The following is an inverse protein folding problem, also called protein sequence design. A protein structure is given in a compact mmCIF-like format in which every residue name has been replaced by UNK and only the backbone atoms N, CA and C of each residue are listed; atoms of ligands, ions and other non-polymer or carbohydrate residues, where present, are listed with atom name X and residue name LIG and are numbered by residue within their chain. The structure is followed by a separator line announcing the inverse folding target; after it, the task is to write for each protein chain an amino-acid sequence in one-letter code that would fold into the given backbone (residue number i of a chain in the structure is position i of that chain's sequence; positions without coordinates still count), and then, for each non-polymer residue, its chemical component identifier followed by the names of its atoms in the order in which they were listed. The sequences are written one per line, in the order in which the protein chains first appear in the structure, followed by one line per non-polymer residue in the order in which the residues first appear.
data_IF_543149608744
#
_entry.id   IF_543149608744
#
_cell.length_a   1.000
_cell.length_b   1.000
_cell.length_c   1.000
_cell.angle_alpha   90.00
_cell.angle_beta   90.00
_cell.angle_gamma   90.00
#
_symmetry.space_group_name_H-M   'P 1'
#
loop_
_entity.id
_entity.type
_entity.pdbx_description
1 polymer ?
#
# COMPACT_ATOMS: atom_id res chain seq x y z
N UNK A 1 25.27 -12.74 -7.45
CA UNK A 1 26.33 -12.10 -5.75
C UNK A 1 24.60 -11.80 -4.88
N UNK A 2 24.69 -11.72 -3.52
CA UNK A 2 23.69 -11.40 -3.14
C UNK A 2 23.58 -10.37 -3.49
N UNK A 3 22.06 -9.97 -3.72
CA UNK A 3 21.68 -8.29 -3.67
C UNK A 3 21.90 -7.83 -2.82
N UNK A 4 22.66 -6.73 -2.34
CA UNK A 4 22.81 -5.60 -1.39
C UNK A 4 21.66 -6.13 0.20
N UNK A 5 21.74 -6.45 0.55
CA UNK A 5 21.08 -6.04 1.84
C UNK A 5 20.41 -4.98 2.25
N UNK A 6 19.37 -4.20 2.29
CA UNK A 6 19.17 -3.22 2.40
C UNK A 6 19.23 -2.49 3.57
N UNK A 7 19.75 -1.17 3.88
CA UNK A 7 19.90 -0.70 5.24
C UNK A 7 18.84 -0.39 5.60
N UNK A 8 18.31 -0.93 7.02
CA UNK A 8 17.65 -0.48 8.26
C UNK A 8 17.74 0.92 9.00
N UNK A 9 17.28 1.84 8.54
CA UNK A 9 17.20 2.98 9.08
C UNK A 9 16.15 2.87 10.90
N UNK A 10 16.85 2.67 11.70
CA UNK A 10 16.07 2.96 13.03
C UNK A 10 15.74 4.42 14.01
N UNK A 11 14.70 4.22 14.28
CA UNK A 11 14.00 5.32 15.07
C UNK A 11 15.05 6.61 15.19
N UNK A 12 15.77 6.41 16.18
CA UNK A 12 17.06 7.22 16.64
C UNK A 12 17.93 7.80 15.28
N UNK A 13 17.76 7.28 13.83
CA UNK A 13 18.09 8.05 12.66
C UNK A 13 16.87 8.40 11.88
N UNK A 14 15.82 8.17 12.13
CA UNK A 14 15.25 9.03 11.43
C UNK A 14 14.14 10.18 12.73
N UNK A 15 14.65 11.19 12.63
CA UNK A 15 14.16 12.23 13.41
C UNK A 15 12.92 13.33 12.54
N UNK A 16 12.19 13.57 13.43
CA UNK A 16 11.15 14.62 13.24
C UNK A 16 10.82 15.73 12.81
N UNK A 17 12.35 16.32 13.40
CA UNK A 17 13.07 17.79 13.10
C UNK A 17 12.83 17.96 11.29
N UNK A 18 12.67 16.99 10.55
CA UNK A 18 13.02 17.46 9.19
C UNK A 18 11.90 18.11 8.48
N UNK A 19 11.08 18.35 9.19
CA UNK A 19 9.53 18.56 8.59
C UNK A 19 8.98 19.44 10.13
N UNK A 20 9.33 19.66 11.06
CA UNK A 20 9.14 20.73 12.33
C UNK A 20 9.11 22.08 11.45
N UNK A 21 8.62 22.73 11.69
CA UNK A 21 7.87 24.19 10.88
C UNK A 21 8.03 24.62 9.42
N UNK A 22 7.66 23.20 8.91
CA UNK A 22 7.79 23.13 7.19
C UNK A 22 6.48 22.73 6.93
N UNK A 23 5.75 23.70 5.85
CA UNK A 23 4.63 23.73 5.04
C UNK A 23 4.60 22.29 4.98
N UNK A 24 3.28 21.34 5.10
CA UNK A 24 3.20 20.12 4.72
C UNK A 24 1.45 20.07 4.03
N UNK A 25 1.72 19.24 2.91
CA UNK A 25 0.67 19.23 2.51
C UNK A 25 0.39 17.88 2.17
N UNK A 26 -1.32 17.25 2.04
CA UNK A 26 -1.20 16.10 1.43
C UNK A 26 -2.30 16.01 0.20
N UNK A 27 -2.00 15.85 -0.58
CA UNK A 27 -2.83 15.85 -2.18
C UNK A 27 -3.75 14.67 -2.26
N UNK A 28 -4.91 14.57 -1.80
CA UNK A 28 -5.76 13.63 -2.10
C UNK A 28 -6.60 13.18 -0.54
N UNK A 29 -7.21 12.46 -0.29
CA UNK A 29 -7.89 12.41 0.87
C UNK A 29 -8.91 10.88 1.02
N UNK A 30 -7.74 10.40 0.68
CA UNK A 30 -8.21 8.87 0.92
C UNK A 30 -8.03 7.70 1.69
N UNK A 31 -7.78 6.39 1.52
CA UNK A 31 -7.51 5.97 3.18
C UNK A 31 -6.01 6.41 3.24
N UNK A 32 -5.39 6.16 2.51
CA UNK A 32 -3.69 6.55 2.72
C UNK A 32 -3.33 8.03 3.20
N UNK A 33 -4.03 9.12 2.11
CA UNK A 33 -3.91 10.21 2.65
C UNK A 33 -4.00 10.72 3.65
N UNK A 34 -5.49 10.07 4.58
CA UNK A 34 -6.34 10.36 5.98
C UNK A 34 -5.51 9.83 7.12
N UNK A 35 -4.90 8.46 6.56
CA UNK A 35 -4.06 8.01 7.53
C UNK A 35 -2.76 9.05 7.89
N UNK A 36 -2.32 9.16 6.51
CA UNK A 36 -0.89 9.93 6.49
C UNK A 36 -1.16 11.68 7.63
N UNK A 37 -1.96 12.42 7.34
CA UNK A 37 -2.55 13.63 7.20
C UNK A 37 -2.88 13.89 9.03
N UNK A 38 -3.76 12.73 9.25
CA UNK A 38 -3.95 12.39 10.70
C UNK A 38 -2.90 12.41 11.72
N UNK A 39 -1.86 11.07 11.56
CA UNK A 39 -0.78 10.79 12.25
C UNK A 39 0.15 12.13 11.88
N UNK A 40 0.76 12.58 11.07
CA UNK A 40 1.45 13.84 11.14
C UNK A 40 0.42 14.91 12.17
N UNK A 41 -0.85 15.22 12.09
CA UNK A 41 -1.24 16.50 13.00
C UNK A 41 -1.11 15.69 14.46
N UNK A 42 -1.57 14.58 14.79
CA UNK A 42 -0.84 13.82 15.65
C UNK A 42 0.24 14.26 16.35
N UNK A 43 1.01 13.65 15.30
CA UNK A 43 2.82 14.45 15.61
C UNK A 43 3.04 15.67 15.87
N UNK A 44 2.36 16.86 15.82
CA UNK A 44 2.40 18.43 15.85
C UNK A 44 2.80 18.73 14.43
N UNK A 45 2.58 18.53 13.06
CA UNK A 45 2.98 18.78 12.42
C UNK A 45 1.55 19.42 11.41
N UNK A 46 1.70 20.43 10.99
CA UNK A 46 0.62 21.29 10.39
C UNK A 46 0.12 21.00 9.20
N UNK A 47 -1.14 20.47 8.94
CA UNK A 47 -0.78 19.72 7.45
C UNK A 47 -2.52 20.41 6.80
N UNK A 48 -1.84 20.68 5.95
CA UNK A 48 -3.24 21.09 4.84
C UNK A 48 -3.65 20.03 3.71
N UNK A 49 -4.72 20.11 3.33
CA UNK A 49 -5.47 19.26 2.57
C UNK A 49 -5.87 19.76 1.18
N UNK A 50 -5.55 19.24 0.27
CA UNK A 50 -4.99 19.73 -1.59
C UNK A 50 -6.48 18.27 -1.95
N UNK A 51 -7.51 19.07 -2.39
CA UNK A 51 -8.03 17.52 -2.76
C UNK A 51 -9.42 18.51 -3.33
N UNK A 52 -10.32 17.92 -4.56
CA UNK A 52 -11.55 18.13 -4.92
C UNK A 52 -12.34 18.31 -4.59
N UNK A 53 -12.59 18.07 -3.18
CA UNK A 53 -13.62 17.94 -2.40
C UNK A 53 -13.36 17.45 -1.18
N UNK A 54 -12.98 18.70 -0.05
CA UNK A 54 -12.61 18.67 0.81
C UNK A 54 -13.37 18.37 2.31
N UNK A 55 -14.65 17.49 1.86
CA UNK A 55 -16.30 17.08 2.94
C UNK A 55 -15.41 16.54 3.91
N UNK A 56 -14.50 15.72 3.91
CA UNK A 56 -14.02 14.69 4.91
C UNK A 56 -12.96 15.18 5.80
N UNK A 57 -12.22 16.11 5.11
CA UNK A 57 -10.96 16.40 5.41
C UNK A 57 -11.52 17.56 6.62
N UNK A 58 -12.60 18.19 6.23
CA UNK A 58 -13.06 18.73 7.18
C UNK A 58 -13.77 18.59 8.26
N UNK A 59 -14.51 17.36 8.14
CA UNK A 59 -14.85 16.41 9.25
C UNK A 59 -13.94 16.18 10.56
N UNK A 60 -13.12 15.99 10.16
CA UNK A 60 -11.36 15.73 10.72
C UNK A 60 -10.94 16.67 11.31
N UNK A 61 -11.28 18.14 11.00
CA UNK A 61 -10.80 19.15 11.35
C UNK A 61 -9.63 19.89 10.74
N UNK A 62 -9.39 19.54 9.39
CA UNK A 62 -8.27 20.13 8.57
C UNK A 62 -8.73 21.29 7.80
N UNK A 63 -7.63 22.24 7.73
CA UNK A 63 -7.68 23.01 6.77
C UNK A 63 -7.75 22.81 5.03
N UNK A 64 -8.86 22.21 4.49
CA UNK A 64 -9.26 21.74 2.75
C UNK A 64 -9.03 22.97 2.24
N UNK A 65 -7.88 22.85 1.22
CA UNK A 65 -7.98 23.75 -0.24
C UNK A 65 -8.08 23.46 -1.57
N UNK A 66 -7.80 23.95 -2.47
CA UNK A 66 -7.56 23.59 -3.40
C UNK A 66 -6.30 22.85 -3.64
N UNK A 67 -5.92 22.02 -4.82
CA UNK A 67 -4.99 21.11 -5.12
C UNK A 67 -3.84 22.31 -5.84
N UNK A 68 -4.38 23.27 -6.54
CA UNK A 68 -3.36 24.19 -6.97
C UNK A 68 -3.06 25.05 -5.63
N UNK A 69 -3.53 25.19 -4.73
CA UNK A 69 -2.88 26.09 -3.30
C UNK A 69 -2.25 25.30 -2.48
N UNK A 70 -2.40 23.86 -2.63
CA UNK A 70 -1.89 23.13 -1.73
C UNK A 70 -0.35 22.81 -2.29
N UNK A 71 -0.21 23.21 -3.35
CA UNK A 71 0.83 22.95 -4.23
C UNK A 71 2.10 23.76 -3.93
N UNK A 72 2.00 24.54 -3.19
CA UNK A 72 2.94 25.49 -2.63
C UNK A 72 3.40 25.31 -1.36
N UNK A 73 3.40 24.11 -0.96
CA UNK A 73 3.97 23.55 0.40
C UNK A 73 5.39 23.25 -0.01
N UNK A 74 6.28 23.20 1.11
CA UNK A 74 7.19 22.98 0.79
C UNK A 74 7.63 21.12 0.89
N UNK A 75 6.84 20.24 1.43
CA UNK A 75 6.68 18.89 1.25
C UNK A 75 5.30 18.72 0.59
N UNK A 76 4.85 18.13 -0.44
CA UNK A 76 3.73 17.79 -1.14
C UNK A 76 3.63 15.89 -1.04
N UNK A 77 2.89 15.71 -0.27
CA UNK A 77 2.87 14.30 -0.45
C UNK A 77 1.43 13.80 -1.21
N UNK A 78 1.67 12.81 -2.10
CA UNK A 78 0.84 12.78 -3.38
C UNK A 78 0.05 11.57 -2.40
N UNK A 79 -1.08 11.79 -2.26
CA UNK A 79 -1.83 10.30 -1.89
C UNK A 79 -3.13 10.16 -2.83
N UNK A 80 -2.81 10.29 -4.38
CA UNK A 80 -3.91 10.16 -5.19
C UNK A 80 -4.31 8.38 -5.82
N UNK A 81 -5.02 8.08 -6.31
CA UNK A 81 -4.98 6.83 -7.11
C UNK A 81 -4.22 7.13 -8.33
N UNK A 82 -3.28 5.97 -8.58
CA UNK A 82 -1.95 6.22 -9.21
C UNK A 82 -2.58 6.23 -10.82
N UNK A 83 -3.78 5.81 -11.41
CA UNK A 83 -3.92 6.21 -12.88
C UNK A 83 -4.56 7.60 -12.98
N UNK A 84 -4.74 8.41 -12.08
CA UNK A 84 -5.09 9.94 -12.14
C UNK A 84 -3.85 10.82 -11.64
N UNK A 85 -3.12 10.28 -11.16
CA UNK A 85 -1.79 11.11 -10.33
C UNK A 85 -0.82 11.89 -11.69
N UNK A 86 -1.07 11.49 -12.88
CA UNK A 86 0.00 12.13 -13.69
C UNK A 86 -0.75 13.12 -14.36
N UNK A 87 -1.85 12.63 -14.67
CA UNK A 87 -3.19 13.88 -15.15
C UNK A 87 -3.28 15.17 -13.88
N UNK A 88 -3.36 14.84 -12.72
CA UNK A 88 -3.57 15.93 -11.50
C UNK A 88 -2.07 16.34 -11.72
N UNK A 89 -1.01 16.37 -11.63
CA UNK A 89 0.24 16.58 -11.68
C UNK A 89 0.12 17.56 -12.80
N UNK A 90 0.04 17.09 -13.90
CA UNK A 90 0.16 18.08 -14.65
C UNK A 90 -0.34 19.54 -14.98
N UNK A 91 -1.83 18.97 -14.86
CA UNK A 91 -2.98 20.04 -15.26
C UNK A 91 -3.06 20.98 -13.49
N UNK A 92 -2.73 20.48 -12.15
CA UNK A 92 -2.74 21.15 -11.14
C UNK A 92 -1.67 21.01 -10.06
N UNK A 93 -0.41 20.16 -10.39
CA UNK A 93 0.53 20.60 -9.03
C UNK A 93 1.75 21.35 -10.05
N UNK A 94 1.84 21.07 -11.44
CA UNK A 94 3.13 21.21 -11.74
C UNK A 94 3.29 23.04 -12.01
N UNK A 95 1.74 23.26 -12.90
CA UNK A 95 2.00 24.87 -12.46
C UNK A 95 1.97 25.90 -11.75
N UNK A 96 1.83 25.28 -10.34
CA UNK A 96 1.95 25.73 -9.43
C UNK A 96 3.09 26.00 -8.47
N UNK A 97 3.81 24.78 -8.61
CA UNK A 97 5.51 24.69 -7.90
C UNK A 97 6.15 25.85 -7.92
N UNK A 98 6.82 26.05 -6.77
CA UNK A 98 7.81 27.35 -6.71
C UNK A 98 9.14 26.57 -7.03
N UNK A 99 9.32 27.65 -8.26
CA UNK A 99 11.15 27.10 -8.76
C UNK A 99 11.97 27.41 -7.85
N UNK A 100 12.96 26.74 -7.55
CA UNK A 100 14.31 27.58 -7.11
C UNK A 100 13.31 27.59 -5.48
N UNK A 101 12.31 26.99 -5.15
CA UNK A 101 11.53 27.10 -3.02
C UNK A 101 12.16 26.05 -2.56
N UNK A 102 12.60 24.76 -3.21
CA UNK A 102 13.44 23.93 -2.42
C UNK A 102 12.03 22.65 -1.99
N UNK A 103 11.52 22.66 -2.56
CA UNK A 103 10.22 21.72 -2.76
C UNK A 103 10.31 20.67 -2.98
N UNK A 104 9.94 19.83 -2.42
CA UNK A 104 9.65 18.31 -2.54
C UNK A 104 8.56 17.08 -2.74
N UNK A 105 8.38 16.81 -3.65
CA UNK A 105 7.27 15.52 -3.93
C UNK A 105 7.66 14.46 -3.29
N UNK A 106 6.84 14.35 -2.44
CA UNK A 106 6.45 12.86 -1.89
C UNK A 106 5.47 11.55 -1.78
N UNK A 107 6.09 10.46 -2.53
CA UNK A 107 4.94 9.82 -3.15
C UNK A 107 4.51 8.65 -2.12
N UNK A 108 3.76 7.94 -1.88
CA UNK A 108 3.15 6.73 -1.13
C UNK A 108 3.48 5.50 -2.04
N UNK A 109 3.72 5.40 -3.10
CA UNK A 109 3.64 4.46 -3.82
C UNK A 109 4.45 5.06 -5.25
N UNK A 110 5.58 4.21 -6.06
CA UNK A 110 6.20 4.84 -7.05
C UNK A 110 5.84 4.30 -8.04
N UNK A 111 4.69 4.11 -8.49
CA UNK A 111 4.13 3.74 -10.11
C UNK A 111 4.11 5.08 -10.50
N UNK A 112 3.73 6.21 -10.32
CA UNK A 112 3.63 7.25 -11.25
C UNK A 112 5.14 8.37 -11.24
N UNK A 113 6.37 7.95 -10.33
CA UNK A 113 7.64 8.58 -10.46
C UNK A 113 8.55 7.34 -11.92
N UNK A 114 8.18 5.36 -11.38
CA UNK A 114 8.98 4.83 -12.21
C UNK A 114 8.40 4.72 -13.57
N UNK A 115 7.07 4.58 -14.07
CA UNK A 115 6.88 4.81 -15.03
C UNK A 115 6.51 5.96 -16.04
N UNK A 116 7.05 6.72 -15.42
CA UNK A 116 7.25 8.35 -16.03
C UNK A 116 6.12 9.21 -16.30
N UNK A 117 5.10 9.14 -15.37
CA UNK A 117 3.36 9.55 -15.29
C UNK A 117 3.76 11.13 -15.38
N UNK A 118 4.30 10.92 -14.25
CA UNK A 118 4.65 12.08 -13.63
C UNK A 118 6.80 12.93 -13.69
N UNK A 119 6.91 13.74 -14.22
CA UNK A 119 8.31 14.28 -14.56
C UNK A 119 8.37 15.79 -13.63
N UNK A 120 8.77 15.55 -12.43
CA UNK A 120 9.60 16.21 -12.13
C UNK A 120 10.65 17.74 -12.65
N UNK A 121 10.45 18.84 -12.32
CA UNK A 121 11.18 19.81 -12.91
C UNK A 121 12.57 19.27 -12.37
N UNK A 122 14.03 20.31 -12.39
CA UNK A 122 15.47 19.30 -11.68
C UNK A 122 15.51 20.00 -10.30
N UNK A 123 14.96 20.97 -10.12
CA UNK A 123 14.83 21.52 -8.57
C UNK A 123 14.45 21.35 -7.82
N UNK A 124 13.24 20.13 -8.41
CA UNK A 124 12.25 19.69 -6.92
C UNK A 124 12.69 18.24 -6.74
N UNK A 125 12.55 18.07 -5.34
CA UNK A 125 12.78 16.88 -4.72
C UNK A 125 12.27 16.01 -5.05
N UNK A 126 12.33 14.29 -5.10
CA UNK A 126 11.73 13.22 -5.15
C UNK A 126 12.16 12.30 -4.48
N UNK A 127 10.94 12.07 -3.54
CA UNK A 127 10.79 10.92 -2.29
C UNK A 127 9.78 10.02 -2.05
N UNK A 128 10.23 8.79 -1.52
CA UNK A 128 9.06 8.39 -1.16
C UNK A 128 9.12 7.54 0.09
N UNK A 129 7.94 7.35 0.50
CA UNK A 129 8.01 6.65 1.87
C UNK A 129 6.74 5.82 2.12
N UNK A 130 6.66 4.71 1.66
CA UNK A 130 5.42 3.50 1.34
C UNK A 130 5.34 2.84 2.44
N UNK A 131 4.27 2.80 3.39
CA UNK A 131 3.86 2.17 5.03
C UNK A 131 3.22 0.79 3.83
N UNK A 132 4.28 -0.37 4.46
CA UNK A 132 3.51 -1.49 4.03
C UNK A 132 2.28 -2.16 4.98
N UNK A 133 1.45 -1.69 4.32
CA UNK A 133 0.10 -2.01 5.11
C UNK A 133 -1.00 -0.93 4.63
N UNK A 134 -2.30 -1.26 4.46
CA UNK A 134 -3.14 -0.04 4.20
C UNK A 134 -3.81 0.73 5.20
N UNK A 135 -3.94 1.70 4.46
CA UNK A 135 -4.25 3.06 5.26
C UNK A 135 -4.84 3.30 6.96
N UNK A 136 -5.87 2.36 6.64
CA UNK A 136 -6.69 1.81 8.18
C UNK A 136 -5.33 1.76 9.14
N UNK A 137 -4.42 0.07 8.78
CA UNK A 137 -3.46 -0.38 9.38
C UNK A 137 -2.70 0.62 10.39
N UNK A 138 -2.41 1.13 9.14
CA UNK A 138 -1.21 3.08 9.39
C UNK A 138 -1.98 3.61 10.57
N UNK A 139 -2.77 3.81 10.55
CA UNK A 139 -3.86 4.74 11.41
C UNK A 139 -3.58 4.12 12.86
N UNK A 140 -4.21 3.24 12.84
CA UNK A 140 -4.68 1.88 14.42
C UNK A 140 -3.55 1.79 14.64
N UNK A 141 -2.33 1.29 14.08
CA UNK A 141 -1.07 0.95 14.34
C UNK A 141 0.02 2.29 15.14
N UNK A 142 -0.52 3.59 14.60
CA UNK A 142 0.43 4.83 14.99
C UNK A 142 -1.08 4.79 16.31
N UNK A 143 -2.18 5.03 16.44
CA UNK A 143 -2.75 4.88 17.90
C UNK A 143 -2.60 3.89 18.53
N UNK A 144 -2.15 2.95 18.38
CA UNK A 144 -1.56 1.69 19.45
C UNK A 144 -0.19 2.15 20.22
N UNK A 145 0.26 3.47 19.21
CA UNK A 145 1.56 3.31 19.91
C UNK A 145 2.80 2.62 19.43
N UNK A 146 2.56 2.43 18.17
CA UNK A 146 3.41 1.29 17.14
C UNK A 146 3.43 2.02 16.03
N UNK A 147 3.60 1.11 14.84
CA UNK A 147 3.99 2.03 13.34
C UNK A 147 3.67 0.44 12.39
N UNK A 148 4.05 1.22 11.22
CA UNK A 148 4.27 0.20 10.06
C UNK A 148 5.31 0.67 9.26
N UNK A 149 6.33 -0.64 8.71
CA UNK A 149 7.73 -0.76 8.25
C UNK A 149 7.23 -0.26 6.92
N UNK A 150 8.14 0.80 6.39
CA UNK A 150 8.00 1.80 5.35
C UNK A 150 9.55 1.36 4.30
N UNK A 151 8.65 1.59 3.53
CA UNK A 151 10.41 1.65 2.23
C UNK A 151 10.33 3.21 1.88
N UNK A 152 11.95 3.61 2.13
CA UNK A 152 12.13 4.69 1.83
C UNK A 152 13.54 5.21 0.45
N UNK A 153 12.94 6.07 -0.45
CA UNK A 153 13.57 6.18 -1.64
C UNK A 153 14.05 7.46 -1.60
N UNK A 154 15.02 7.82 -1.77
CA UNK A 154 15.20 9.65 -2.33
C UNK A 154 15.47 9.32 -4.10
N UNK A 155 14.92 9.66 -4.85
CA UNK A 155 15.11 9.82 -6.13
C UNK A 155 15.82 10.76 -6.66
N UNK A 156 15.24 12.15 -5.89
CA UNK A 156 15.77 13.20 -6.07
C UNK A 156 16.21 14.41 -5.18
N UNK A 157 17.49 14.56 -4.79
CA UNK A 157 17.56 16.20 -4.00
C UNK A 157 16.59 17.33 -4.44
N UNK A 158 16.15 18.13 -3.60
CA UNK A 158 15.55 19.74 -3.98
C UNK A 158 16.90 20.45 -4.33
N UNK A 159 16.80 21.62 -4.74
CA UNK A 159 17.85 22.71 -4.59
C UNK A 159 18.45 23.10 -3.50
N UNK A 160 17.81 23.08 -2.42
CA UNK A 160 18.17 23.05 -1.02
C UNK A 160 18.54 22.09 -0.25
N UNK A 161 19.08 20.79 -0.31
CA UNK A 161 19.11 19.02 -0.55
C UNK A 161 18.77 18.85 0.90
N UNK A 162 17.47 19.35 1.24
CA UNK A 162 16.39 18.43 1.98
C UNK A 162 15.49 17.81 1.62
N UNK A 163 15.35 16.98 0.96
CA UNK A 163 14.65 16.55 0.54
C UNK A 163 14.44 14.73 1.65
N UNK A 164 15.92 14.40 1.38
CA UNK A 164 15.98 13.63 2.53
C UNK A 164 15.52 13.54 4.05
N UNK A 165 15.78 14.92 4.62
CA UNK A 165 15.91 15.33 5.91
C UNK A 165 13.81 15.17 5.96
N UNK A 166 13.13 15.65 4.88
CA UNK A 166 11.37 15.67 4.70
C UNK A 166 11.56 14.62 4.89
N UNK A 167 11.69 13.44 3.72
CA UNK A 167 11.33 12.11 3.87
C UNK A 167 11.69 11.21 5.50
N UNK A 168 12.44 11.62 6.08
CA UNK A 168 12.91 11.40 7.12
C UNK A 168 11.78 11.67 8.00
N UNK A 169 11.39 12.82 8.30
CA UNK A 169 10.34 13.86 9.01
C UNK A 169 9.42 13.15 8.74
N UNK A 170 9.00 13.40 7.38
CA UNK A 170 7.84 12.21 7.55
C UNK A 170 7.21 10.80 7.83
N UNK A 171 8.08 10.11 7.51
CA UNK A 171 8.27 8.58 7.46
C UNK A 171 8.20 8.41 9.65
N UNK A 172 8.77 9.60 10.34
CA UNK A 172 8.94 9.92 11.84
C UNK A 172 7.13 10.17 11.94
N UNK A 173 6.85 11.05 11.69
CA UNK A 173 5.64 11.83 11.67
C UNK A 173 4.37 10.90 11.55
N UNK A 174 4.55 10.01 10.29
CA UNK A 174 3.11 8.92 10.22
C UNK A 174 3.28 7.58 11.23
N UNK A 175 4.99 7.67 11.90
CA UNK A 175 4.55 6.33 13.04
C UNK A 175 5.62 5.27 12.72
N UNK A 176 6.27 5.33 11.44
CA UNK A 176 6.68 4.08 10.69
C UNK A 176 8.37 4.19 11.23
N UNK A 177 8.85 5.27 12.38
CA UNK A 177 9.79 5.14 12.59
C UNK A 177 10.12 4.26 13.84
N UNK A 178 9.56 4.06 14.40
CA UNK A 178 9.19 2.75 15.79
C UNK A 178 9.13 1.80 15.77
N UNK A 179 8.75 1.22 13.94
CA UNK A 179 9.36 0.04 13.32
C UNK A 179 10.53 0.11 12.98
N UNK A 180 10.82 1.32 12.18
CA UNK A 180 11.94 1.00 11.30
C UNK A 180 11.65 1.20 9.70
N UNK A 181 12.93 2.12 9.04
CA UNK A 181 13.06 2.17 7.43
C UNK A 181 13.73 1.17 6.41
N UNK A 182 13.44 0.94 5.49
CA UNK A 182 14.04 -0.04 4.71
C UNK A 182 14.24 1.01 3.63
N UNK A 183 15.95 1.57 3.08
CA UNK A 183 15.97 1.81 2.02
C UNK A 183 15.87 1.11 0.75
N UNK A 184 15.51 1.53 0.03
CA UNK A 184 14.77 1.14 -1.09
C UNK A 184 15.17 2.31 -2.46
N UNK A 185 14.66 1.58 -3.78
CA UNK A 185 14.54 2.88 -4.99
C UNK A 185 12.96 2.89 -5.14
N UNK A 186 12.58 3.96 -6.02
CA UNK A 186 11.13 3.68 -6.74
C UNK A 186 10.94 2.59 -7.56
N UNK A 187 12.28 2.24 -8.62
CA UNK A 187 11.62 0.73 -9.42
C UNK A 187 11.63 -0.46 -8.62
N UNK A 188 12.70 -0.59 -7.20
CA UNK A 188 12.45 -1.96 -6.46
C UNK A 188 11.31 -2.09 -6.07
N UNK A 189 10.53 -0.46 -5.49
CA UNK A 189 9.30 -0.78 -4.36
C UNK A 189 7.90 -0.64 -5.11
N UNK A 190 8.13 -0.46 -6.46
CA UNK A 190 7.24 -0.71 -8.08
C UNK A 190 6.77 -2.01 -8.00
N UNK A 191 8.04 -2.05 -8.54
CA UNK A 191 8.16 -3.48 -8.96
C UNK A 191 7.78 -4.61 -7.66
N UNK A 192 8.07 -4.75 -7.13
CA UNK A 192 8.09 -5.49 -5.84
C UNK A 192 6.59 -5.42 -5.31
N UNK A 193 5.98 -4.53 -4.85
CA UNK A 193 4.64 -4.29 -4.83
C UNK A 193 3.22 -5.01 -5.62
N UNK A 194 3.66 -4.32 -6.18
CA UNK A 194 2.87 -4.76 -7.69
C UNK A 194 2.73 -6.20 -7.73
N UNK A 195 4.33 -6.85 -7.99
CA UNK A 195 3.97 -8.69 -7.58
C UNK A 195 3.53 -8.81 -6.50
N UNK A 196 4.01 -8.67 -5.69
CA UNK A 196 3.01 -9.11 -4.15
C UNK A 196 1.56 -8.69 -4.22
N UNK A 197 1.24 -7.64 -4.55
CA UNK A 197 -0.18 -7.70 -5.10
C UNK A 197 -0.72 -8.42 -5.86
N UNK A 198 -0.18 -8.83 -7.08
CA UNK A 198 -0.43 -9.71 -8.05
C UNK A 198 -1.01 -11.20 -7.75
N UNK A 199 0.36 -11.60 -7.12
CA UNK A 199 0.78 -12.95 -6.88
C UNK A 199 0.28 -13.37 -5.82
N UNK A 200 0.50 -12.66 -4.65
CA UNK A 200 -0.43 -13.52 -3.77
C UNK A 200 -0.76 -12.46 -2.76
N UNK A 201 -0.60 -11.42 -2.39
CA UNK A 201 -1.66 -10.67 -1.01
C UNK A 201 -3.28 -10.49 -1.39
N UNK A 202 -3.10 -10.20 -2.92
CA UNK A 202 -4.90 -10.14 -3.29
C UNK A 202 -5.23 -10.83 -4.58
N UNK A 203 -4.12 -10.41 -5.57
CA UNK A 203 -4.56 -11.89 -6.93
C UNK A 203 -4.52 -13.21 -6.66
N UNK A 204 -3.56 -13.68 -6.31
CA UNK A 204 -3.13 -14.71 -5.67
C UNK A 204 -4.71 -15.60 -4.87
N UNK A 205 -4.36 -14.79 -3.70
CA UNK A 205 -4.98 -15.09 -2.43
C UNK A 205 -6.47 -15.08 -2.71
N UNK A 206 -7.26 -14.53 -3.97
CA UNK A 206 -8.54 -14.52 -4.12
C UNK A 206 -8.81 -15.52 -5.44
N UNK A 207 -7.94 -15.62 -6.27
CA UNK A 207 -7.91 -17.13 -7.19
C UNK A 207 -8.21 -18.53 -6.41
N UNK A 208 -7.37 -18.07 -4.88
CA UNK A 208 -6.93 -19.53 -4.33
C UNK A 208 -8.53 -19.82 -3.83
N UNK A 209 -8.73 -18.84 -3.06
CA UNK A 209 -9.99 -18.89 -2.22
C UNK A 209 -11.14 -19.44 -2.85
N UNK A 210 -11.37 -18.99 -4.45
CA UNK A 210 -12.48 -18.92 -5.14
C UNK A 210 -12.54 -20.46 -5.68
N UNK A 211 -11.41 -20.59 -6.60
CA UNK A 211 -11.27 -21.74 -6.99
C UNK A 211 -11.29 -23.05 -5.93
N UNK A 212 -11.08 -23.09 -4.95
CA UNK A 212 -11.05 -23.78 -3.68
C UNK A 212 -12.39 -23.76 -3.34
N UNK A 213 -13.11 -23.06 -2.98
CA UNK A 213 -14.70 -22.67 -2.59
C UNK A 213 -15.18 -23.34 -3.96
N UNK A 214 -15.30 -23.59 -5.23
CA UNK A 214 -16.18 -23.88 -6.26
C UNK A 214 -15.82 -25.28 -6.47
N UNK A 215 -14.66 -25.89 -6.05
CA UNK A 215 -14.04 -27.60 -6.08
C UNK A 215 -15.07 -28.03 -4.46
N UNK A 216 -15.46 -27.02 -3.64
CA UNK A 216 -16.30 -28.13 -2.19
C UNK A 216 -17.48 -28.08 -3.16
N UNK A 217 -17.77 -26.94 -3.45
CA UNK A 217 -19.40 -26.37 -3.78
C UNK A 217 -20.38 -27.50 -5.11
N UNK A 218 -18.85 -27.64 -6.12
CA UNK A 218 -19.08 -28.84 -7.59
C UNK A 218 -18.92 -30.35 -7.04
N UNK A 219 -18.33 -30.48 -5.73
CA UNK A 219 -18.37 -31.98 -5.28
C UNK A 219 -19.56 -32.48 -4.26
N UNK A 220 -20.33 -31.38 -3.86
CA UNK A 220 -21.70 -31.21 -3.43
C UNK A 220 -22.02 -31.00 -1.46
N UNK A 221 -20.46 -30.03 -1.35
CA UNK A 221 -20.61 -29.93 0.15
C UNK A 221 -21.61 -28.24 0.22
N UNK A 222 -21.73 -28.39 1.25
CA UNK A 222 -22.51 -26.80 2.19
C UNK A 222 -21.92 -25.59 1.38
N UNK A 223 -22.19 -24.96 0.55
CA UNK A 223 -21.54 -23.30 0.44
C UNK A 223 -20.87 -22.69 1.87
N UNK A 224 -21.77 -23.00 3.24
CA UNK A 224 -21.26 -22.36 3.59
C UNK A 224 -20.31 -22.93 4.86
N UNK A 225 -19.95 -24.10 4.53
CA UNK A 225 -18.58 -25.14 4.97
C UNK A 225 -17.55 -24.41 4.18
N UNK A 226 -17.78 -24.81 2.77
CA UNK A 226 -16.84 -24.30 1.70
C UNK A 226 -16.13 -22.89 2.06
N UNK A 227 -17.15 -22.00 2.29
CA UNK A 227 -16.80 -20.92 2.56
C UNK A 227 -15.69 -20.75 3.92
N UNK A 228 -16.29 -21.31 5.22
CA UNK A 228 -15.54 -21.57 6.71
C UNK A 228 -14.32 -21.68 5.45
N UNK A 229 -14.09 -22.69 5.84
CA UNK A 229 -13.31 -24.15 5.24
C UNK A 229 -11.69 -23.07 3.95
N UNK A 230 -12.79 -22.21 3.30
CA UNK A 230 -11.84 -21.72 2.12
C UNK A 230 -11.27 -20.48 1.90
N UNK A 231 -11.89 -19.74 2.89
CA UNK A 231 -12.10 -18.54 3.16
C UNK A 231 -11.80 -17.89 4.73
N UNK A 232 -12.76 -18.19 5.73
CA UNK A 232 -13.11 -17.62 7.12
C UNK A 232 -11.30 -18.35 7.73
N UNK A 233 -10.90 -18.79 7.74
CA UNK A 233 -9.64 -19.63 8.66
C UNK A 233 -8.69 -18.95 8.10
N UNK A 234 -8.07 -18.49 6.66
CA UNK A 234 -7.36 -17.58 6.10
C UNK A 234 -6.54 -17.06 7.11
N UNK A 235 -7.38 -16.49 7.68
CA UNK A 235 -6.78 -15.03 8.39
C UNK A 235 -6.18 -15.74 9.73
N UNK A 236 -6.50 -16.80 10.25
CA UNK A 236 -5.66 -17.34 11.68
C UNK A 236 -4.15 -18.00 10.69
N UNK A 237 -4.38 -18.49 9.91
CA UNK A 237 -2.91 -19.15 9.48
C UNK A 237 -1.84 -17.58 8.90
N UNK A 238 -2.40 -17.12 7.99
CA UNK A 238 -1.78 -15.41 8.25
C UNK A 238 -1.62 -15.02 8.89
N UNK A 239 -2.07 -14.66 10.10
CA UNK A 239 -1.23 -14.45 11.31
C UNK A 239 -0.78 -15.07 11.91
N UNK A 240 -0.27 -16.39 11.97
CA UNK A 240 0.88 -17.21 12.62
C UNK A 240 1.92 -17.21 11.78
N UNK A 241 1.60 -16.99 10.16
CA UNK A 241 2.78 -17.08 9.43
C UNK A 241 3.76 -15.24 9.58
N UNK A 242 2.66 -14.37 9.90
CA UNK A 242 2.97 -13.23 10.16
C UNK A 242 4.19 -13.01 11.66
N UNK A 243 3.25 -13.58 12.47
CA UNK A 243 4.31 -13.70 14.03
C UNK A 243 5.25 -14.32 13.72
N UNK A 244 5.08 -15.89 13.29
CA UNK A 244 5.99 -16.32 13.33
C UNK A 244 7.27 -17.43 12.18
N UNK A 245 6.41 -16.76 11.35
CA UNK A 245 6.85 -17.89 9.96
C UNK A 245 6.61 -19.02 9.81
N UNK A 246 6.80 -19.44 8.75
CA UNK A 246 5.92 -20.38 7.59
C UNK A 246 6.15 -21.79 8.61
N UNK A 247 7.72 -21.66 8.72
CA UNK A 247 8.55 -23.00 9.36
C UNK A 247 7.70 -23.74 10.99
N UNK A 248 7.34 -22.24 11.73
CA UNK A 248 6.75 -22.48 12.62
C UNK A 248 5.15 -22.43 12.73
N UNK A 249 4.75 -21.96 11.93
CA UNK A 249 3.22 -22.35 10.95
C UNK A 249 3.13 -23.66 11.16
N UNK A 250 3.68 -23.87 10.10
CA UNK A 250 3.68 -25.90 10.14
C UNK A 250 3.41 -26.50 11.12
N UNK A 251 4.50 -26.17 11.96
CA UNK A 251 5.05 -26.91 13.85
C UNK A 251 3.39 -26.70 14.06
N UNK A 252 2.78 -25.80 14.06
CA UNK A 252 1.80 -25.08 15.08
C UNK A 252 0.25 -26.03 14.68
N UNK A 253 0.07 -26.25 13.41
CA UNK A 253 -1.14 -27.13 13.10
C UNK A 253 -1.07 -28.75 13.19
N UNK A 254 -2.23 -29.79 12.92
CA UNK A 254 -2.07 -30.62 13.37
C UNK A 254 -1.63 -31.69 12.20
N UNK A 255 -0.78 -32.37 12.37
CA UNK A 255 0.02 -33.94 11.69
C UNK A 255 -0.66 -33.98 10.04
N UNK A 256 -2.14 -33.80 10.22
CA UNK A 256 -2.77 -34.19 9.53
C UNK A 256 -2.62 -33.43 8.39
N UNK A 257 -3.00 -31.54 9.15
CA UNK A 257 -2.90 -30.60 8.33
C UNK A 257 -1.85 -30.66 8.10
N UNK A 258 -0.31 -30.72 8.44
CA UNK A 258 0.66 -30.23 7.59
C UNK A 258 1.25 -31.84 6.55
N UNK A 259 0.82 -32.54 6.75
CA UNK A 259 1.04 -33.67 5.72
C UNK A 259 0.53 -32.95 4.62
N UNK A 260 -0.59 -32.98 4.82
CA UNK A 260 -1.62 -32.42 3.73
C UNK A 260 -1.63 -30.95 2.86
N UNK A 261 -0.89 -30.32 3.72
CA UNK A 261 -0.27 -29.04 3.38
C UNK A 261 1.43 -29.74 2.10
N UNK A 262 2.46 -30.66 2.83
CA UNK A 262 3.28 -30.80 1.63
C UNK A 262 2.53 -31.46 0.21
N UNK A 263 1.78 -32.39 0.28
CA UNK A 263 1.31 -33.07 -0.77
C UNK A 263 0.73 -32.07 -1.92
N UNK A 264 0.01 -31.18 -0.92
CA UNK A 264 -0.98 -29.50 -1.76
C UNK A 264 0.36 -29.04 -2.61
N UNK A 265 1.72 -28.56 -1.58
CA UNK A 265 2.88 -27.74 -1.91
C UNK A 265 3.39 -28.58 -3.14
N UNK A 266 3.53 -29.92 -3.35
CA UNK A 266 3.90 -30.73 -3.66
C UNK A 266 3.48 -30.87 -5.50
N UNK A 267 2.18 -31.26 -5.39
CA UNK A 267 0.95 -30.58 -6.35
C UNK A 267 1.12 -29.05 -7.59
N UNK A 268 0.95 -28.53 -6.65
CA UNK A 268 0.43 -26.92 -7.11
C UNK A 268 1.78 -26.11 -7.44
N UNK A 269 3.06 -25.98 -6.44
CA UNK A 269 4.12 -25.92 -7.02
C UNK A 269 5.06 -26.15 -8.10
N UNK A 270 4.51 -26.29 -9.27
CA UNK A 270 4.90 -26.62 -10.56
C UNK A 270 5.44 -25.82 -11.69
N UNK A 271 5.99 -26.45 -12.43
CA UNK A 271 6.45 -25.46 -13.97
C UNK A 271 5.42 -24.36 -14.69
N UNK A 272 4.08 -24.64 -14.38
CA UNK A 272 3.13 -23.85 -14.84
C UNK A 272 2.75 -22.73 -14.07
N UNK A 273 2.33 -23.03 -12.79
CA UNK A 273 2.80 -21.77 -11.56
C UNK A 273 4.01 -21.09 -11.87
N UNK A 274 5.12 -21.27 -11.84
CA UNK A 274 6.03 -20.84 -12.03
C UNK A 274 5.96 -19.89 -13.55
N UNK A 275 5.74 -20.08 -14.42
CA UNK A 275 5.71 -19.57 -15.50
C UNK A 275 4.67 -18.62 -15.87
N UNK A 276 3.74 -18.92 -14.50
CA UNK A 276 2.59 -17.50 -14.64
C UNK A 276 3.06 -16.46 -13.47
N UNK A 277 3.77 -16.95 -12.67
CA UNK A 277 4.22 -15.22 -11.98
C UNK A 277 5.09 -15.17 -12.92
N UNK A 278 6.03 -15.69 -13.85
CA UNK A 278 7.12 -15.11 -14.82
C UNK A 278 6.33 -13.91 -15.91
N UNK A 279 5.23 -14.37 -15.99
CA UNK A 279 4.32 -13.42 -17.06
C UNK A 279 4.18 -12.00 -16.49
N UNK A 280 3.42 -12.82 -14.92
CA UNK A 280 3.11 -11.00 -14.07
C UNK A 280 3.89 -10.59 -13.90
N UNK A 281 5.16 -11.14 -13.48
CA UNK A 281 6.25 -10.25 -13.17
C UNK A 281 6.99 -9.18 -14.61
N UNK A 282 6.78 -9.94 -15.98
CA UNK A 282 7.38 -9.48 -17.22
C UNK A 282 5.99 -8.22 -17.46
N UNK A 283 4.90 -8.16 -17.40
CA UNK A 283 4.00 -7.57 -17.35
C UNK A 283 4.09 -6.12 -16.20
N UNK A 284 4.66 -6.28 -15.52
CA UNK A 284 4.90 -5.08 -14.41
C UNK A 284 6.30 -4.02 -15.06
N UNK A 285 6.94 -4.88 -15.58
CA UNK A 285 8.68 -4.47 -15.66
C UNK A 285 8.83 -4.09 -17.28
N UNK A 286 7.90 -4.67 -17.79
CA UNK A 286 7.46 -3.93 -19.48
C UNK A 286 6.44 -2.36 -19.57
N UNK A 287 5.95 -2.34 -18.26
CA UNK A 287 4.81 -0.84 -18.42
C UNK A 287 3.51 -1.66 -19.02
N UNK A 288 3.35 -2.65 -19.91
CA UNK A 288 2.20 -2.86 -20.25
C UNK A 288 0.68 -3.14 -18.92
N UNK A 289 1.33 -3.75 -17.65
CA UNK A 289 0.21 -3.30 -16.75
C UNK A 289 -0.17 -2.28 -16.25
N UNK A 290 0.98 -1.32 -16.66
CA UNK A 290 0.53 0.27 -16.02
C UNK A 290 -0.26 0.94 -17.05
N UNK A 291 -0.09 0.40 -17.99
CA UNK A 291 -0.81 0.99 -18.99
C UNK A 291 -2.30 0.42 -19.27
N UNK A 292 -2.47 -0.78 -18.85
CA UNK A 292 -4.11 -1.31 -18.89
C UNK A 292 -4.61 -0.61 -17.79
N UNK A 293 -3.85 -0.20 -16.56
CA UNK A 293 -4.66 0.50 -15.46
C UNK A 293 -5.03 1.71 -15.85
N UNK A 294 -3.67 2.85 -16.25
CA UNK A 294 -4.47 4.05 -16.47
C UNK A 294 -5.75 3.96 -17.77
N UNK A 295 -5.93 3.07 -18.72
CA UNK A 295 -7.03 3.22 -19.53
C UNK A 295 -8.11 2.72 -19.15
N UNK A 296 -7.95 2.15 -17.83
CA UNK A 296 -9.79 2.57 -16.90
C UNK A 296 -10.27 0.46 -17.15
N UNK A 297 -9.57 -0.23 -17.23
CA UNK A 297 -10.31 -1.63 -17.56
C UNK A 297 -11.30 -1.88 -16.20
N UNK A 298 -10.51 -1.23 -14.80
CA UNK A 298 -11.24 -1.96 -13.40
C UNK A 298 -12.41 -2.02 -13.46
N UNK A 299 -13.18 -1.16 -13.80
CA UNK A 299 -14.39 -0.98 -13.51
C UNK A 299 -15.33 -2.29 -13.77
N UNK A 300 -15.53 -2.94 -14.82
CA UNK A 300 -16.30 -4.35 -15.46
C UNK A 300 -15.83 -5.30 -14.42
N UNK A 301 -14.44 -5.81 -13.68
CA UNK A 301 -14.31 -6.63 -12.76
C UNK A 301 -14.83 -6.57 -11.71
N UNK A 302 -14.76 -5.50 -10.80
CA UNK A 302 -15.62 -5.34 -9.92
C UNK A 302 -17.32 -6.10 -9.91
N UNK A 303 -17.84 -5.13 -10.53
CA UNK A 303 -19.41 -6.33 -10.83
C UNK A 303 -19.65 -7.87 -10.60
N UNK A 304 -18.85 -8.64 -11.78
CA UNK A 304 -17.68 -9.72 -11.92
C UNK A 304 -17.84 -10.47 -10.37
N UNK A 305 -16.96 -9.72 -9.68
CA UNK A 305 -16.15 -10.26 -8.43
C UNK A 305 -17.57 -10.37 -7.40
N UNK A 306 -18.75 -9.22 -7.29
CA UNK A 306 -19.56 -8.64 -6.19
C UNK A 306 -21.18 -9.71 -6.24
N UNK A 307 -20.75 -10.47 -8.19
CA UNK A 307 -21.89 -10.83 -8.20
C UNK A 307 -21.78 -12.26 -8.16
N UNK A 308 -21.00 -12.72 -7.65
CA UNK A 308 -20.32 -14.26 -6.76
C UNK A 308 -20.75 -14.40 -5.94
N UNK A 309 -21.48 -15.77 -5.82
CA UNK A 309 -21.98 -16.73 -4.63
C UNK A 309 -21.10 -16.69 -3.53
N UNK A 310 -19.90 -16.61 -3.55
CA UNK A 310 -18.84 -16.72 -2.44
C UNK A 310 -19.44 -15.42 -1.41
N UNK A 311 -19.64 -14.12 -2.59
CA UNK A 311 -20.11 -13.08 -1.70
C UNK A 311 -20.99 -12.94 -0.63
N UNK A 312 -22.35 -13.65 -1.23
CA UNK A 312 -23.53 -13.57 -0.50
C UNK A 312 -23.48 -14.85 0.51
N UNK A 313 -22.77 -15.82 0.40
CA UNK A 313 -22.33 -17.03 1.35
C UNK A 313 -21.19 -16.04 2.38
N UNK A 314 -20.61 -15.57 2.14
CA UNK A 314 -20.03 -14.48 3.14
C UNK A 314 -20.59 -13.74 3.78
N UNK A 315 -21.43 -12.66 3.36
CA UNK A 315 -22.18 -11.90 3.78
C UNK A 315 -23.11 -12.85 5.52
N UNK A 316 -23.55 -13.46 4.68
CA UNK A 316 -24.48 -14.44 5.92
C UNK A 316 -23.45 -14.80 6.92
N UNK A 317 -22.28 -15.55 6.46
CA UNK A 317 -21.28 -15.82 7.75
C UNK A 317 -21.12 -14.93 8.46
N UNK A 318 -20.92 -13.60 8.21
CA UNK A 318 -20.01 -12.61 8.73
C UNK A 318 -21.31 -11.95 9.60
N UNK A 319 -22.35 -12.14 9.06
CA UNK A 319 -23.60 -11.70 10.22
C UNK A 319 -24.16 -12.17 11.37
N UNK A 320 -23.67 -13.72 11.23
CA UNK A 320 -23.46 -14.76 12.49
C UNK A 320 -22.74 -14.29 13.11
N UNK A 321 -21.01 -14.12 12.47
CA UNK A 321 -20.09 -14.07 13.57
C UNK A 321 -19.89 -12.60 14.40
N UNK A 322 -20.34 -11.76 13.80
CA UNK A 322 -20.55 -9.89 14.38
C UNK A 322 -21.69 -9.78 15.61
N UNK A 323 -22.47 -11.20 15.72
CA UNK A 323 -23.70 -10.91 16.68
C UNK A 323 -23.19 -11.41 17.62
N UNK A 324 -21.85 -12.05 17.75
CA UNK A 324 -21.26 -12.60 19.27
C UNK A 324 -20.66 -11.30 19.45
N UNK A 325 -20.19 -10.30 19.31
CA UNK A 325 -19.31 -9.69 19.77
C UNK A 325 -19.51 -8.13 20.50
N UNK A 326 -21.73 -8.05 20.43
CA UNK A 326 -22.24 -6.97 21.25
C UNK A 326 -22.57 -7.93 22.76
#
# INVERSE_FOLDING_TARGET
MPANTPNILKEKEIPLTGIQNKRVSVIGYGNQGRAHALNLRDSGIDVTIGARNTSNATKDAFNGVSIEEASTADLLIIALPDEVQGKVYNEQIAPHLLTNAGQTLGFIHGFAIHYGHIIPPEDVGVVMVAPKGPGITVREKYLAGSGVLALLAIEKENASKTSRSLALGWANGIGSARIGLLESTFKDETETDLFGEQAIIVGGLVTLIKASYETLVDAGYPPQLAYIECCHEVKQVADIIHERGIAEMMKAISNTAEMGAYEAMALLDDKHLREQLGELMSHIQDGSFAHRLTNGEIKNKRASLAAHKIEQVGEEIRSIIQHDDD
#
